data_IF_530541201953
#
_entry.id   IF_530541201953
#
_cell.length_a   1.000
_cell.length_b   1.000
_cell.length_c   1.000
_cell.angle_alpha   90.00
_cell.angle_beta   90.00
_cell.angle_gamma   90.00
#
_symmetry.space_group_name_H-M   'P 1'
#
loop_
_entity.id
_entity.type
_entity.pdbx_description
1 polymer ?
#
# COMPACT_ATOMS: atom_id res chain seq x y z
N UNK A 1 9.21 17.46 21.58
CA UNK A 1 9.03 15.68 20.90
C UNK A 1 8.01 15.81 19.70
N UNK A 2 8.20 15.52 18.73
CA UNK A 2 7.71 15.70 18.10
C UNK A 2 7.12 13.90 17.82
N UNK A 3 5.80 13.82 18.15
CA UNK A 3 4.90 12.54 18.18
C UNK A 3 5.36 11.91 17.32
N UNK A 4 5.94 10.71 17.44
CA UNK A 4 6.11 9.56 16.67
C UNK A 4 4.71 8.91 16.07
N UNK A 5 4.20 9.29 14.38
CA UNK A 5 3.04 8.64 14.21
C UNK A 5 4.25 6.87 13.69
N UNK A 6 3.55 6.13 13.71
CA UNK A 6 3.66 4.71 13.07
C UNK A 6 3.56 4.46 11.33
N UNK A 7 4.35 4.25 10.88
CA UNK A 7 4.13 3.89 9.18
C UNK A 7 3.06 3.43 9.20
N UNK A 8 2.83 2.60 9.79
CA UNK A 8 1.65 1.73 10.42
C UNK A 8 0.86 1.51 11.72
N UNK A 9 -0.20 1.63 11.94
CA UNK A 9 -0.74 1.42 13.06
C UNK A 9 -1.71 0.22 12.77
N UNK A 10 -1.36 -0.76 13.79
CA UNK A 10 -2.48 -1.61 13.57
C UNK A 10 -3.72 -1.48 14.06
N UNK A 11 -3.84 -0.69 15.23
CA UNK A 11 -5.15 -0.21 15.92
C UNK A 11 -6.41 0.52 14.76
N UNK A 12 -5.63 1.29 13.52
CA UNK A 12 -6.05 2.15 13.02
C UNK A 12 -7.15 1.39 12.00
N UNK A 13 -8.04 1.99 11.84
CA UNK A 13 -9.34 1.15 11.08
C UNK A 13 -9.10 0.46 9.43
N UNK A 14 -8.69 -0.12 9.90
CA UNK A 14 -8.64 -0.97 8.12
C UNK A 14 -9.02 -0.63 7.00
N UNK A 15 -8.17 0.39 5.77
CA UNK A 15 -9.08 0.86 5.03
C UNK A 15 -9.65 -0.48 4.21
N UNK A 16 -11.03 0.17 3.95
CA UNK A 16 -11.79 -1.37 3.51
C UNK A 16 -10.98 -0.84 2.11
N UNK A 17 -10.62 -2.34 1.33
CA UNK A 17 -10.25 -2.89 0.19
C UNK A 17 -11.58 -2.21 -0.84
N UNK A 18 -10.60 -1.82 -2.40
CA UNK A 18 -11.60 -2.33 -3.50
C UNK A 18 -11.45 -3.61 -3.59
N UNK A 19 -12.31 -3.86 -4.84
CA UNK A 19 -12.33 -5.71 -5.07
C UNK A 19 -10.60 -5.66 -5.31
N UNK A 20 -11.05 -7.13 -5.38
CA UNK A 20 -9.57 -7.68 -6.00
C UNK A 20 -8.62 -7.15 -7.20
N UNK A 21 -9.78 -7.12 -7.73
CA UNK A 21 -9.17 -7.06 -9.64
C UNK A 21 -8.68 -5.40 -9.63
N UNK A 22 -9.59 -4.55 -8.58
CA UNK A 22 -9.00 -3.11 -8.61
C UNK A 22 -7.65 -2.64 -8.26
N UNK A 23 -7.60 -3.75 -7.07
CA UNK A 23 -6.48 -3.85 -6.09
C UNK A 23 -5.50 -4.27 -6.54
N UNK A 24 -5.41 -5.10 -7.51
CA UNK A 24 -4.34 -5.65 -8.41
C UNK A 24 -3.73 -4.74 -9.26
N UNK A 25 -4.70 -4.19 -10.28
CA UNK A 25 -4.69 -3.03 -11.35
C UNK A 25 -3.94 -1.58 -10.70
N UNK A 26 -4.39 -1.23 -8.91
CA UNK A 26 -3.92 -0.30 -9.29
C UNK A 26 -2.22 -0.76 -8.69
N UNK A 27 -2.27 -1.74 -7.92
CA UNK A 27 -0.72 -2.27 -7.44
C UNK A 27 0.02 -2.59 -8.74
N UNK A 28 0.04 -2.87 -10.03
CA UNK A 28 0.72 -3.12 -10.98
C UNK A 28 0.94 -1.40 -11.51
N UNK A 29 0.37 -0.64 -11.77
CA UNK A 29 0.27 1.21 -11.81
C UNK A 29 1.35 1.88 -11.06
N UNK A 30 1.06 1.65 -9.74
CA UNK A 30 2.13 2.17 -8.71
C UNK A 30 3.72 1.37 -8.39
N UNK A 31 4.19 0.23 -9.22
CA UNK A 31 4.92 -0.58 -9.69
C UNK A 31 5.63 0.39 -10.74
N UNK A 32 4.88 0.14 -11.63
CA UNK A 32 5.32 0.96 -13.10
C UNK A 32 5.64 2.79 -12.66
N UNK A 33 4.65 3.04 -11.58
CA UNK A 33 5.05 4.52 -11.07
C UNK A 33 6.09 4.65 -10.39
N UNK A 34 6.30 3.98 -10.00
CA UNK A 34 7.67 4.10 -8.91
C UNK A 34 9.04 3.14 -9.60
N UNK A 35 8.88 2.58 -10.48
CA UNK A 35 10.04 1.66 -11.44
C UNK A 35 11.09 3.02 -11.93
N UNK A 36 10.36 4.01 -12.32
CA UNK A 36 11.17 5.20 -12.75
C UNK A 36 12.27 6.18 -11.47
N UNK A 37 11.44 5.90 -10.45
CA UNK A 37 12.54 6.98 -9.39
C UNK A 37 13.66 6.75 -9.20
N UNK A 38 13.98 7.83 -8.89
CA UNK A 38 15.93 8.21 -8.22
C UNK A 38 15.79 7.38 -6.81
N UNK A 39 16.51 6.10 -6.99
CA UNK A 39 16.85 5.59 -5.31
C UNK A 39 17.84 6.54 -4.32
N UNK A 40 18.47 6.90 -5.12
CA UNK A 40 19.51 8.07 -4.35
C UNK A 40 18.48 9.58 -3.95
N UNK A 41 17.55 9.53 -4.56
CA UNK A 41 16.17 11.16 -4.24
C UNK A 41 15.78 10.52 -3.25
N UNK A 42 16.23 11.56 -2.20
CA UNK A 42 15.70 11.24 -0.60
C UNK A 42 13.96 11.15 -0.90
N UNK A 43 13.57 12.17 -1.53
CA UNK A 43 11.90 12.76 -2.02
C UNK A 43 11.33 11.37 -2.63
N UNK A 44 12.05 11.01 -3.80
CA UNK A 44 11.75 9.61 -4.28
C UNK A 44 12.01 8.66 -3.82
N UNK A 45 12.86 8.40 -3.05
CA UNK A 45 12.84 7.22 -1.99
C UNK A 45 11.47 6.85 -0.91
N UNK A 46 11.19 8.09 -0.28
CA UNK A 46 10.48 8.11 0.50
C UNK A 46 8.73 7.94 -0.25
N UNK A 47 8.85 8.87 -1.14
CA UNK A 47 7.65 8.73 -1.77
C UNK A 47 7.35 6.95 -2.33
N UNK A 48 8.26 6.31 -3.06
CA UNK A 48 8.17 5.20 -3.50
C UNK A 48 7.75 4.37 -2.30
N UNK A 49 8.53 4.69 -1.07
CA UNK A 49 8.06 3.29 0.28
C UNK A 49 6.68 3.70 0.84
N UNK A 50 6.31 4.94 1.41
CA UNK A 50 4.95 5.43 1.48
C UNK A 50 4.43 4.43 0.26
N UNK A 51 3.92 4.89 -0.92
CA UNK A 51 3.17 4.39 -1.64
C UNK A 51 3.25 2.93 -1.87
N UNK A 52 4.17 1.91 -1.74
CA UNK A 52 4.34 0.22 -1.68
C UNK A 52 3.67 -0.16 -0.51
N UNK A 53 4.27 0.39 0.64
CA UNK A 53 3.82 0.32 1.80
C UNK A 53 2.26 0.24 1.89
N UNK A 54 1.51 1.47 1.57
CA UNK A 54 0.31 1.85 1.06
C UNK A 54 -0.45 0.14 0.51
N UNK A 55 0.28 0.20 -0.46
CA UNK A 55 -0.57 -0.14 -1.86
C UNK A 55 -0.67 -2.25 -1.56
N UNK A 56 0.77 -2.55 -0.52
CA UNK A 56 0.83 -4.07 -0.16
C UNK A 56 -0.05 -4.50 0.59
N UNK A 57 -0.43 -3.57 1.74
CA UNK A 57 -1.44 -3.39 2.65
C UNK A 57 -2.98 -3.56 2.39
N UNK A 58 -3.39 -2.42 1.17
CA UNK A 58 -4.21 -2.55 0.86
C UNK A 58 -4.78 -4.13 -0.16
N UNK A 59 -3.74 -4.09 -0.73
CA UNK A 59 -3.61 -5.13 -1.68
C UNK A 59 -3.90 -7.29 -0.31
N UNK A 60 -3.04 -6.90 0.43
CA UNK A 60 -3.56 -8.11 1.70
C UNK A 60 -5.14 -7.82 1.94
N UNK A 61 -5.10 -6.81 2.40
CA UNK A 61 -6.83 -6.90 2.63
C UNK A 61 -7.70 -7.31 1.80
N UNK A 62 -7.26 -7.14 0.69
CA UNK A 62 -8.37 -7.54 -0.52
C UNK A 62 -8.15 -9.05 -0.57
N UNK A 63 -6.85 -9.68 -0.28
CA UNK A 63 -6.80 -11.11 -0.55
C UNK A 63 -7.86 -11.54 0.66
N UNK A 64 -7.94 -10.99 2.10
CA UNK A 64 -8.14 -11.56 2.66
C UNK A 64 -9.64 -11.49 3.01
N UNK A 65 -10.23 -10.47 2.40
CA UNK A 65 -11.71 -10.34 1.85
C UNK A 65 -12.84 -11.63 0.78
N UNK A 66 -11.88 -11.65 -0.16
CA UNK A 66 -12.24 -12.53 -1.56
C UNK A 66 -11.98 -13.62 -0.55
N UNK A 67 -11.20 -13.92 0.50
CA UNK A 67 -11.18 -15.70 1.25
C UNK A 67 -12.09 -15.55 2.14
N UNK A 68 -12.33 -14.75 2.70
CA UNK A 68 -13.58 -14.49 3.94
C UNK A 68 -14.93 -14.86 2.76
N UNK A 69 -15.08 -14.08 1.81
CA UNK A 69 -15.95 -14.05 0.89
C UNK A 69 -16.91 -15.83 0.36
N UNK A 70 -15.60 -16.47 -0.01
CA UNK A 70 -15.13 -17.73 -0.33
C UNK A 70 -15.69 -18.71 0.67
N UNK A 71 -16.16 -19.07 2.07
CA UNK A 71 -16.24 -19.65 2.82
C UNK A 71 -17.93 -19.29 2.95
#
# INVERSE_FOLDING_TARGET
MTAYDPLFDPNRAPTTPASLDVELAVTRQILEETAGLNIHDDHDMRSAAFALNCRIRSLMAAIEAERGERR
#
